data_IF_309546309281
#
_entry.id   IF_309546309281
#
_cell.length_a   1.000
_cell.length_b   1.000
_cell.length_c   1.000
_cell.angle_alpha   90.00
_cell.angle_beta   90.00
_cell.angle_gamma   90.00
#
_symmetry.space_group_name_H-M   'P 1'
#
loop_
_entity.id
_entity.type
_entity.pdbx_description
1 polymer ?
#
# COMPACT_ATOMS: atom_id res chain seq x y z
N UNK A 1 -1.49 2.71 -14.20
CA UNK A 1 -2.06 2.89 -15.63
C UNK A 1 -2.73 3.99 -15.28
N UNK A 2 -3.27 4.19 -16.35
CA UNK A 2 -4.64 6.08 -15.86
C UNK A 2 -5.47 5.43 -14.87
N UNK A 3 -5.54 6.69 -13.96
CA UNK A 3 -6.36 7.18 -13.47
C UNK A 3 -7.14 8.44 -13.03
N UNK A 4 -8.02 8.72 -12.50
CA UNK A 4 -8.74 9.96 -12.31
C UNK A 4 -8.56 10.54 -10.82
N UNK A 5 -8.23 11.90 -10.67
CA UNK A 5 -8.97 12.21 -9.25
C UNK A 5 -9.52 13.62 -9.49
N UNK A 6 -10.87 12.62 -8.86
CA UNK A 6 -11.78 14.48 -8.82
C UNK A 6 -11.74 15.39 -7.74
N UNK A 7 -11.91 16.32 -8.35
CA UNK A 7 -11.52 17.40 -7.14
C UNK A 7 -13.12 17.69 -6.95
N UNK A 8 -13.72 18.52 -6.02
CA UNK A 8 -15.04 19.20 -6.15
C UNK A 8 -14.72 20.16 -4.99
N UNK A 9 -15.47 21.51 -5.28
CA UNK A 9 -15.96 22.72 -4.54
C UNK A 9 -17.32 22.62 -4.31
N UNK A 10 -18.47 22.65 -3.70
CA UNK A 10 -19.91 22.79 -3.05
C UNK A 10 -20.52 21.30 -4.45
N UNK A 11 -20.05 20.27 -4.70
CA UNK A 11 -20.42 19.74 -5.77
C UNK A 11 -20.17 19.65 -6.95
N UNK A 12 -19.41 20.61 -7.25
CA UNK A 12 -19.09 21.05 -8.58
C UNK A 12 -17.43 21.06 -9.00
N UNK A 13 -17.30 20.37 -10.03
CA UNK A 13 -16.07 20.17 -10.35
C UNK A 13 -14.78 21.59 -10.29
N UNK A 14 -13.65 21.81 -9.78
CA UNK A 14 -12.79 22.65 -10.11
C UNK A 14 -12.58 23.01 -11.55
N UNK A 15 -11.87 24.11 -11.48
CA UNK A 15 -11.11 24.18 -13.12
C UNK A 15 -9.54 22.99 -12.88
N UNK A 16 -9.93 22.27 -14.11
CA UNK A 16 -9.26 21.36 -14.16
C UNK A 16 -9.02 19.90 -13.80
N UNK A 17 -10.17 19.69 -13.20
CA UNK A 17 -10.43 18.59 -12.64
C UNK A 17 -11.57 18.20 -13.26
N UNK A 18 -11.41 16.54 -13.84
CA UNK A 18 -10.85 15.39 -13.39
C UNK A 18 -9.27 16.00 -13.80
N UNK A 19 -8.29 15.61 -12.78
CA UNK A 19 -7.45 15.70 -13.18
C UNK A 19 -6.51 13.88 -13.45
N UNK A 20 -5.93 13.85 -14.75
CA UNK A 20 -5.48 12.48 -15.29
C UNK A 20 -4.24 11.71 -14.56
N UNK A 21 -3.92 10.95 -13.80
CA UNK A 21 -2.55 10.73 -13.11
C UNK A 21 -2.58 9.52 -13.73
N UNK A 22 -0.80 9.22 -14.21
CA UNK A 22 -0.41 7.65 -15.07
C UNK A 22 0.44 7.38 -13.39
N UNK A 23 -0.19 5.93 -13.30
CA UNK A 23 0.57 5.32 -12.26
C UNK A 23 1.36 4.34 -12.94
N UNK A 24 2.57 4.29 -12.30
CA UNK A 24 3.50 3.69 -13.45
C UNK A 24 3.72 2.23 -12.53
N UNK A 25 3.89 1.12 -13.33
CA UNK A 25 4.35 0.05 -12.60
C UNK A 25 5.60 -0.25 -11.36
N UNK A 26 6.60 0.87 -11.44
CA UNK A 26 7.52 1.42 -10.58
C UNK A 26 7.13 1.56 -9.43
N UNK A 27 5.72 2.50 -9.14
CA UNK A 27 5.11 2.82 -8.32
C UNK A 27 4.02 2.39 -7.71
N UNK A 28 3.65 0.89 -7.88
CA UNK A 28 2.60 -0.05 -7.48
C UNK A 28 4.10 -0.99 -7.02
N UNK A 29 3.43 -1.31 -5.34
CA UNK A 29 4.30 -2.18 -4.67
C UNK A 29 4.74 -3.82 -5.02
N UNK A 30 5.80 -4.41 -5.01
CA UNK A 30 5.77 -5.31 -5.83
C UNK A 30 6.12 -6.12 -4.24
N UNK A 31 5.14 -7.10 -3.97
CA UNK A 31 4.52 -8.47 -3.30
C UNK A 31 5.69 -9.30 -2.87
N UNK A 32 6.31 -9.99 -4.00
CA UNK A 32 7.18 -10.73 -3.96
C UNK A 32 8.22 -10.46 -3.39
N UNK A 33 8.57 -9.04 -2.70
CA UNK A 33 10.12 -8.54 -2.20
C UNK A 33 9.55 -8.52 -0.92
N UNK A 34 8.78 -8.75 0.09
CA UNK A 34 8.33 -8.70 0.64
C UNK A 34 8.89 -9.79 1.57
N UNK A 35 9.41 -9.49 2.92
CA UNK A 35 9.93 -10.82 4.13
C UNK A 35 9.31 -10.60 4.75
N UNK A 36 8.97 -12.17 5.77
CA UNK A 36 8.41 -12.32 6.81
C UNK A 36 9.11 -13.28 7.51
N UNK A 37 9.59 -12.77 9.04
CA UNK A 37 10.13 -13.68 9.63
C UNK A 37 9.90 -13.91 11.19
N UNK A 38 10.06 -14.38 12.28
CA UNK A 38 9.66 -14.58 13.58
C UNK A 38 8.74 -16.01 14.07
N UNK A 39 9.01 -16.04 15.32
CA UNK A 39 8.43 -17.41 15.93
C UNK A 39 6.83 -17.27 15.88
N UNK A 40 6.44 -16.44 16.06
CA UNK A 40 4.67 -16.04 16.04
C UNK A 40 4.02 -16.32 14.65
N UNK A 41 4.77 -16.32 13.61
CA UNK A 41 4.39 -16.98 12.24
C UNK A 41 4.95 -18.66 12.12
N UNK A 42 5.34 -19.49 13.31
CA UNK A 42 5.10 -20.91 13.18
C UNK A 42 4.60 -21.06 14.43
N UNK A 43 4.68 -20.62 15.53
CA UNK A 43 3.68 -21.28 16.74
C UNK A 43 3.35 -19.93 17.46
N UNK A 44 2.63 -20.44 18.17
CA UNK A 44 1.90 -18.97 19.45
C UNK A 44 1.15 -19.85 20.77
N UNK A 45 1.04 -19.13 22.06
CA UNK A 45 0.57 -19.51 22.94
C UNK A 45 -0.40 -18.19 23.60
N UNK A 46 -1.77 -19.48 23.86
CA UNK A 46 -2.53 -18.46 24.85
C UNK A 46 -2.17 -17.25 25.70
N UNK A 47 -2.85 -16.24 25.83
CA UNK A 47 -2.86 -15.12 26.79
C UNK A 47 -1.05 -14.53 26.77
N UNK A 48 -0.21 -15.16 25.68
CA UNK A 48 0.78 -14.56 25.46
C UNK A 48 1.25 -13.75 23.96
N UNK A 49 2.12 -12.42 24.30
CA UNK A 49 2.00 -12.08 22.83
C UNK A 49 2.90 -12.97 21.97
N UNK A 50 2.71 -13.16 20.89
CA UNK A 50 3.08 -14.15 19.21
C UNK A 50 4.04 -13.03 18.57
N UNK A 51 4.82 -12.99 18.35
CA UNK A 51 5.45 -11.80 17.60
C UNK A 51 6.05 -11.96 16.36
N UNK A 52 6.10 -11.42 15.39
CA UNK A 52 6.89 -11.56 14.06
C UNK A 52 6.98 -9.94 13.59
N UNK A 53 7.81 -10.04 12.22
CA UNK A 53 8.41 -8.85 11.88
C UNK A 53 7.44 -8.93 10.28
N UNK A 54 7.20 -7.85 9.58
CA UNK A 54 7.44 -7.75 8.17
C UNK A 54 7.99 -6.86 7.45
N UNK A 55 8.88 -7.06 6.56
CA UNK A 55 10.09 -6.14 6.22
C UNK A 55 9.52 -5.42 4.59
N UNK A 56 9.13 -4.90 4.47
CA UNK A 56 8.60 -3.85 2.97
C UNK A 56 9.41 -2.86 2.63
N UNK A 57 10.75 -2.98 3.18
CA UNK A 57 11.88 -1.94 2.71
C UNK A 57 11.95 -1.99 1.27
N UNK A 58 11.92 -3.37 0.36
CA UNK A 58 12.39 -3.11 -0.84
C UNK A 58 10.87 -3.60 -1.98
N UNK A 59 9.94 -3.59 -0.75
CA UNK A 59 8.32 -3.71 -1.88
C UNK A 59 7.78 -2.52 -2.34
N UNK A 60 8.60 -1.44 -2.15
CA UNK A 60 7.92 -0.45 -2.36
C UNK A 60 9.19 0.64 -3.14
N UNK A 61 8.51 1.77 -3.98
CA UNK A 61 9.80 2.83 -4.71
C UNK A 61 9.42 3.72 -3.79
#
# INVERSE_FOLDING_TARGET
GDHLVNVYRDGQHIKNSPFRIHVGSSEIGDASKVRVYGRGLQEGYAYQTNEFTVVTRDAGK
#
